data_IF_526377052160
#
_entry.id   IF_526377052160
#
_cell.length_a   1.000
_cell.length_b   1.000
_cell.length_c   1.000
_cell.angle_alpha   90.00
_cell.angle_beta   90.00
_cell.angle_gamma   90.00
#
_symmetry.space_group_name_H-M   'P 1'
#
loop_
_entity.id
_entity.type
_entity.pdbx_description
1 polymer ?
#
# COMPACT_ATOMS: atom_id res chain seq x y z
N UNK A 1 19.15 49.38 42.75
CA UNK A 1 18.52 49.14 41.89
C UNK A 1 18.76 48.62 40.14
N UNK A 2 20.41 48.67 40.40
CA UNK A 2 20.85 47.91 38.75
C UNK A 2 20.59 46.11 39.07
N UNK A 3 20.08 45.55 39.86
CA UNK A 3 20.04 44.23 40.06
C UNK A 3 18.91 43.66 39.98
N UNK A 4 17.46 44.48 40.12
CA UNK A 4 16.19 44.02 40.15
C UNK A 4 15.44 43.95 38.79
N UNK A 5 16.68 44.82 37.67
CA UNK A 5 16.03 44.79 36.11
C UNK A 5 16.16 43.71 35.56
N UNK A 6 17.53 42.86 36.04
CA UNK A 6 18.08 42.26 35.32
C UNK A 6 17.80 40.38 35.59
N UNK A 7 16.49 40.52 36.96
CA UNK A 7 15.70 39.51 37.42
C UNK A 7 14.49 39.62 36.88
N UNK A 8 13.80 40.21 36.42
CA UNK A 8 12.97 40.53 35.37
C UNK A 8 12.96 40.30 33.64
N UNK A 9 14.37 40.55 33.25
CA UNK A 9 14.26 40.39 31.99
C UNK A 9 14.58 39.08 31.74
N UNK A 10 15.40 37.86 32.89
CA UNK A 10 14.94 36.15 32.83
C UNK A 10 14.09 35.89 32.98
N UNK A 11 13.35 36.09 33.85
CA UNK A 11 11.30 35.95 34.21
C UNK A 11 10.96 35.83 32.84
N UNK A 12 10.93 37.18 31.96
CA UNK A 12 10.19 36.61 30.81
C UNK A 12 10.69 36.17 29.79
N UNK A 13 11.60 35.43 29.70
CA UNK A 13 12.37 34.73 28.72
C UNK A 13 11.58 33.04 29.36
N UNK A 14 11.52 33.00 30.44
CA UNK A 14 10.73 31.75 30.27
C UNK A 14 8.96 31.42 30.20
N UNK A 15 8.31 32.61 29.94
CA UNK A 15 7.09 32.49 29.18
C UNK A 15 7.28 32.51 27.74
N UNK A 16 7.90 31.73 27.41
CA UNK A 16 8.06 31.05 25.69
C UNK A 16 6.36 30.28 26.23
N UNK A 17 5.23 30.34 26.14
CA UNK A 17 4.14 29.59 25.65
C UNK A 17 4.68 28.49 25.11
N UNK A 18 5.12 27.13 25.49
CA UNK A 18 4.94 26.09 24.99
C UNK A 18 3.28 25.69 25.01
N UNK A 19 3.07 26.63 24.03
CA UNK A 19 2.13 26.30 22.97
C UNK A 19 1.74 24.66 23.03
N UNK A 20 1.38 24.13 23.95
CA UNK A 20 1.20 22.45 23.89
C UNK A 20 0.11 22.56 22.80
N UNK A 21 -0.03 22.51 21.65
CA UNK A 21 -0.87 22.26 20.83
C UNK A 21 -1.54 20.76 21.56
N UNK A 22 -2.90 20.66 21.32
CA UNK A 22 -3.02 19.60 21.50
C UNK A 22 -3.48 18.62 20.20
N UNK A 23 -2.86 17.58 20.24
CA UNK A 23 -2.41 16.41 19.20
C UNK A 23 -3.69 16.60 18.37
N UNK A 24 -3.84 16.34 17.24
CA UNK A 24 -5.45 15.76 16.21
C UNK A 24 -5.39 14.59 16.88
N UNK A 25 -6.62 14.25 16.95
CA UNK A 25 -7.17 13.44 16.99
C UNK A 25 -6.49 12.38 15.70
N UNK A 26 -6.86 13.29 14.52
CA UNK A 26 -6.03 12.43 13.30
C UNK A 26 -5.58 12.91 12.49
N UNK A 27 -4.60 12.89 11.33
CA UNK A 27 -3.87 13.49 10.72
C UNK A 27 -4.16 12.54 9.13
N UNK A 28 -5.02 12.97 8.39
CA UNK A 28 -4.81 12.33 7.15
C UNK A 28 -3.18 12.88 5.96
N UNK A 29 -2.90 11.94 5.54
CA UNK A 29 -1.52 12.39 4.86
C UNK A 29 -1.91 11.52 3.46
N UNK A 30 -1.88 12.38 2.08
CA UNK A 30 -2.33 11.97 0.83
C UNK A 30 -1.15 12.56 0.03
N UNK A 31 0.06 11.42 -0.18
CA UNK A 31 0.78 11.35 -1.02
C UNK A 31 0.53 11.41 -2.68
N UNK A 32 0.30 12.12 -3.07
CA UNK A 32 0.23 12.20 -4.60
C UNK A 32 1.51 12.34 -5.60
N UNK A 33 1.61 10.74 -5.54
CA UNK A 33 3.01 10.78 -6.79
C UNK A 33 2.42 10.80 -8.19
N UNK A 34 2.66 12.27 -8.46
CA UNK A 34 1.21 12.40 -10.23
C UNK A 34 2.37 12.64 -11.24
N UNK A 35 3.67 12.69 -10.92
CA UNK A 35 4.96 13.47 -12.29
C UNK A 35 5.18 12.14 -13.28
N UNK A 36 3.77 11.95 -13.88
CA UNK A 36 3.58 11.11 -15.39
C UNK A 36 4.11 11.70 -16.36
N UNK A 37 4.81 11.92 -16.95
CA UNK A 37 5.21 12.05 -18.43
C UNK A 37 4.64 11.96 -19.83
N UNK A 38 4.23 10.15 -19.77
CA UNK A 38 3.59 9.74 -20.31
C UNK A 38 2.23 9.73 -20.90
N UNK A 39 1.57 10.12 -19.34
CA UNK A 39 -0.26 10.45 -19.57
C UNK A 39 -0.55 11.29 -18.07
N UNK A 40 -1.38 11.98 -18.84
CA UNK A 40 -1.92 13.25 -17.89
C UNK A 40 -3.27 12.90 -17.34
N UNK A 41 -3.35 11.71 -17.21
CA UNK A 41 -4.62 11.09 -16.84
C UNK A 41 -4.50 11.31 -15.33
N UNK A 42 -3.62 10.24 -14.43
CA UNK A 42 -3.16 10.47 -13.44
C UNK A 42 -3.20 11.62 -12.41
N UNK A 43 -2.27 12.41 -13.05
CA UNK A 43 -2.42 13.86 -12.56
C UNK A 43 -3.87 14.68 -12.46
N UNK A 44 -4.43 14.35 -13.89
CA UNK A 44 -5.87 15.24 -13.58
C UNK A 44 -7.15 14.26 -12.40
N UNK A 45 -6.72 12.99 -12.01
CA UNK A 45 -7.48 12.63 -11.52
C UNK A 45 -7.02 13.03 -10.08
N UNK A 46 -5.40 13.05 -9.51
CA UNK A 46 -5.34 13.56 -8.70
C UNK A 46 -5.73 14.90 -7.90
N UNK A 47 -5.60 15.75 -8.73
CA UNK A 47 -6.02 17.05 -8.90
C UNK A 47 -8.18 17.05 -8.35
N UNK A 48 -8.73 15.94 -8.77
CA UNK A 48 -9.98 15.66 -8.78
C UNK A 48 -10.23 15.12 -6.66
N UNK A 49 -9.62 14.31 -7.00
CA UNK A 49 -9.04 13.87 -5.31
C UNK A 49 -8.64 14.98 -4.39
N UNK A 50 -8.05 16.02 -4.73
CA UNK A 50 -7.20 17.04 -4.28
C UNK A 50 -8.76 17.87 -3.70
N UNK A 51 -9.89 17.78 -4.95
CA UNK A 51 -10.91 18.84 -5.07
C UNK A 51 -11.77 17.87 -3.73
N UNK A 52 -11.83 16.76 -4.09
CA UNK A 52 -12.89 15.68 -3.18
C UNK A 52 -12.24 15.92 -1.66
N UNK A 53 -11.22 16.04 -1.18
CA UNK A 53 -10.41 16.22 -0.11
C UNK A 53 -11.05 17.68 0.36
N UNK A 54 -11.42 18.80 0.00
CA UNK A 54 -11.27 20.14 -0.22
C UNK A 54 -13.02 20.45 0.09
N UNK A 55 -14.46 19.24 -0.07
CA UNK A 55 -15.50 19.17 0.40
C UNK A 55 -15.81 19.29 1.80
N UNK A 56 -14.61 18.40 2.40
CA UNK A 56 -14.64 18.34 3.81
C UNK A 56 -13.86 19.29 4.31
N UNK A 57 -12.63 18.86 4.17
CA UNK A 57 -11.31 20.31 4.50
C UNK A 57 -10.72 19.79 6.07
N UNK A 58 -9.61 20.38 6.76
CA UNK A 58 -9.39 20.24 8.09
C UNK A 58 -9.95 21.16 8.97
N UNK A 59 -10.32 20.54 9.93
CA UNK A 59 -10.94 21.03 11.20
C UNK A 59 -10.56 20.80 12.19
N UNK A 60 -10.92 21.38 13.56
CA UNK A 60 -10.29 21.00 15.18
C UNK A 60 -10.27 19.75 15.37
N UNK A 61 -9.34 18.94 15.56
CA UNK A 61 -8.58 17.67 15.84
C UNK A 61 -8.88 16.66 14.46
N UNK A 62 -8.89 17.19 13.65
CA UNK A 62 -8.98 16.72 12.20
C UNK A 62 -8.14 17.40 11.39
N UNK A 63 -6.88 16.87 10.64
CA UNK A 63 -5.99 18.08 9.55
C UNK A 63 -6.00 16.78 8.62
N UNK A 64 -5.71 17.37 6.91
CA UNK A 64 -5.95 16.71 6.08
C UNK A 64 -4.38 17.52 5.07
N UNK A 65 -3.41 16.58 5.44
CA UNK A 65 -1.86 17.13 4.36
C UNK A 65 -1.81 16.28 3.61
N UNK A 66 -1.29 17.12 2.31
CA UNK A 66 -1.74 16.77 0.76
C UNK A 66 0.29 16.54 0.02
N UNK A 67 0.79 16.52 -0.06
CA UNK A 67 1.99 16.67 -0.54
C UNK A 67 2.16 15.82 -1.88
N UNK A 68 2.16 16.56 -3.32
CA UNK A 68 1.64 16.69 -4.79
C UNK A 68 2.97 16.79 -5.12
N UNK A 69 3.40 15.95 -6.53
CA UNK A 69 3.86 16.48 -7.48
C UNK A 69 3.33 16.38 -8.50
N UNK A 70 3.38 17.45 -9.40
CA UNK A 70 2.52 18.05 -10.65
C UNK A 70 3.80 17.91 -11.63
N UNK A 71 3.71 17.64 -12.84
CA UNK A 71 4.60 17.51 -14.08
C UNK A 71 3.96 18.12 -14.64
N UNK A 72 5.23 19.39 -15.46
CA UNK A 72 5.12 20.68 -16.33
C UNK A 72 4.56 20.06 -17.69
N UNK A 73 3.56 18.89 -17.85
CA UNK A 73 3.19 18.68 -19.13
C UNK A 73 1.82 18.92 -18.58
N UNK A 74 1.10 20.09 -18.76
CA UNK A 74 -0.32 20.16 -18.33
C UNK A 74 -0.94 19.61 -19.40
N UNK A 75 -2.43 19.04 -18.85
CA UNK A 75 -3.07 18.52 -19.70
C UNK A 75 -4.28 19.76 -20.41
N UNK A 76 -4.96 19.09 -20.95
CA UNK A 76 -5.69 20.46 -22.20
C UNK A 76 -6.63 20.53 -20.78
N UNK A 77 -7.63 19.99 -20.30
CA UNK A 77 -8.44 20.02 -19.47
C UNK A 77 -7.68 20.89 -17.72
N UNK A 78 -6.68 20.82 -17.71
CA UNK A 78 -5.97 21.46 -16.52
C UNK A 78 -5.97 22.92 -17.29
N UNK A 79 -5.28 22.82 -18.34
CA UNK A 79 -5.37 24.22 -18.68
C UNK A 79 -6.37 25.44 -19.02
N UNK A 80 -7.45 24.47 -19.01
CA UNK A 80 -9.11 25.36 -18.94
C UNK A 80 -9.35 25.43 -17.56
N UNK A 81 -8.94 24.90 -16.74
CA UNK A 81 -9.85 24.51 -15.40
C UNK A 81 -8.59 25.45 -14.15
N UNK A 82 -7.79 25.17 -14.42
CA UNK A 82 -6.92 25.77 -13.58
C UNK A 82 -6.28 27.31 -14.08
N UNK A 83 -6.36 28.33 -13.71
CA UNK A 83 -4.78 29.24 -13.97
C UNK A 83 -3.69 30.03 -12.89
N UNK A 84 -3.57 28.87 -12.13
CA UNK A 84 -2.41 28.68 -11.72
C UNK A 84 -1.10 28.76 -12.08
N UNK A 85 -0.67 29.80 -12.40
CA UNK A 85 0.98 30.14 -12.86
C UNK A 85 2.20 29.15 -11.93
N UNK A 86 1.89 28.77 -10.83
CA UNK A 86 3.03 28.01 -10.39
C UNK A 86 2.65 26.56 -10.41
N UNK A 87 1.82 26.10 -11.20
CA UNK A 87 1.26 24.65 -11.27
C UNK A 87 2.40 23.42 -11.17
N UNK A 88 3.26 23.12 -11.69
CA UNK A 88 4.25 22.44 -11.37
C UNK A 88 4.97 22.22 -10.51
N UNK A 89 5.51 21.24 -10.13
CA UNK A 89 6.47 20.83 -9.03
C UNK A 89 5.91 20.74 -8.09
N UNK A 90 6.48 19.99 -6.91
CA UNK A 90 6.11 19.80 -5.71
C UNK A 90 5.72 20.61 -4.83
N UNK A 91 4.70 20.26 -4.51
CA UNK A 91 3.78 21.55 -2.57
C UNK A 91 3.17 20.56 -2.00
N UNK A 92 3.43 21.12 -0.50
CA UNK A 92 2.98 20.72 -0.02
C UNK A 92 1.39 21.77 0.81
N UNK A 93 0.55 21.28 0.95
CA UNK A 93 -0.82 21.26 1.20
C UNK A 93 -1.65 20.69 2.41
N UNK A 94 -2.30 22.28 3.09
CA UNK A 94 -3.11 22.15 3.93
C UNK A 94 -4.68 22.26 3.45
N UNK A 95 -5.10 21.41 3.24
CA UNK A 95 -6.57 21.40 2.62
C UNK A 95 -7.04 21.48 3.75
N UNK A 96 -8.43 22.73 3.58
CA UNK A 96 -9.19 23.46 3.98
C UNK A 96 -10.78 23.25 3.24
N UNK A 97 -11.67 23.33 3.88
CA UNK A 97 -13.11 23.41 3.46
C UNK A 97 -12.75 24.50 1.89
N UNK A 98 -13.28 23.62 0.63
CA UNK A 98 -13.27 24.70 -0.39
C UNK A 98 -11.98 25.28 -0.96
N UNK A 99 -10.92 25.06 -0.49
CA UNK A 99 -9.99 25.76 -0.87
C UNK A 99 -8.36 24.97 0.09
N UNK A 100 -7.12 25.00 -1.00
CA UNK A 100 -6.04 24.46 -0.62
C UNK A 100 -4.82 25.22 -0.29
N UNK A 101 -4.64 25.44 0.91
CA UNK A 101 -3.80 26.31 1.58
C UNK A 101 -2.23 25.61 1.02
N UNK A 102 -1.16 26.26 0.47
CA UNK A 102 0.24 25.91 0.15
C UNK A 102 0.80 26.37 1.46
N UNK A 103 1.51 25.35 1.74
CA UNK A 103 2.20 25.20 3.04
C UNK A 103 3.98 25.46 2.88
N UNK A 104 4.21 24.77 1.74
CA UNK A 104 5.47 24.67 1.26
C UNK A 104 5.60 24.43 -0.07
N UNK A 105 6.65 25.31 -0.71
CA UNK A 105 6.67 24.47 -2.09
C UNK A 105 8.15 24.25 -2.44
N UNK A 106 8.22 22.32 -3.17
CA UNK A 106 9.24 21.82 -2.65
C UNK A 106 10.03 22.39 -4.06
N UNK A 107 9.65 22.81 -5.17
CA UNK A 107 9.75 22.19 -6.63
C UNK A 107 9.63 20.84 -7.00
N UNK A 108 10.62 20.50 -7.78
CA UNK A 108 10.65 18.83 -8.88
C UNK A 108 11.29 18.28 -7.37
N UNK A 109 11.12 17.37 -7.53
CA UNK A 109 11.13 15.98 -6.22
C UNK A 109 11.04 14.97 -6.75
N UNK A 110 12.35 13.87 -6.63
CA UNK A 110 11.80 12.08 -6.56
C UNK A 110 11.02 11.68 -6.06
N UNK A 111 9.54 11.54 -6.43
CA UNK A 111 8.71 10.96 -5.85
C UNK A 111 9.10 9.11 -5.95
N UNK A 112 9.06 9.16 -6.38
CA UNK A 112 10.01 7.58 -6.01
C UNK A 112 11.01 7.39 -5.05
N UNK A 113 11.65 8.21 -4.81
CA UNK A 113 12.39 8.09 -3.54
C UNK A 113 11.93 8.02 -2.09
N UNK A 114 12.46 7.30 -1.58
CA UNK A 114 12.31 6.72 0.00
C UNK A 114 12.49 8.30 0.46
N UNK A 115 13.73 9.02 0.16
CA UNK A 115 13.74 10.73 0.99
C UNK A 115 12.59 11.15 0.81
N UNK A 116 12.12 11.79 -0.17
CA UNK A 116 10.59 11.86 -0.45
C UNK A 116 9.55 12.10 0.39
N UNK A 117 9.10 10.65 0.52
CA UNK A 117 8.03 10.23 1.53
C UNK A 117 8.71 9.81 2.88
N UNK A 118 9.80 9.96 3.22
CA UNK A 118 10.48 9.76 4.59
C UNK A 118 10.22 11.75 4.92
N UNK A 119 10.39 12.68 4.13
CA UNK A 119 10.57 14.17 4.34
C UNK A 119 9.15 14.65 4.71
N UNK A 120 8.06 13.94 4.00
CA UNK A 120 6.67 14.53 3.96
C UNK A 120 5.89 13.82 5.16
N UNK A 121 6.52 12.44 5.85
CA UNK A 121 6.18 11.99 7.60
C UNK A 121 6.76 12.96 8.72
N UNK A 122 8.19 13.37 7.95
CA UNK A 122 8.93 14.29 9.24
C UNK A 122 8.07 15.80 9.09
N UNK A 123 8.12 15.84 8.17
CA UNK A 123 6.68 17.67 8.03
C UNK A 123 5.50 16.98 8.65
N UNK A 124 5.35 16.24 8.53
CA UNK A 124 3.38 16.21 9.11
C UNK A 124 3.31 16.11 10.50
N UNK A 125 4.72 15.40 11.16
CA UNK A 125 5.08 14.60 12.16
C UNK A 125 4.86 16.21 12.80
N UNK A 126 6.28 17.11 12.86
CA UNK A 126 6.66 18.33 13.43
C UNK A 126 5.31 19.42 13.01
N UNK A 127 4.68 19.61 12.31
CA UNK A 127 3.70 20.42 11.64
C UNK A 127 2.04 20.31 11.85
N UNK A 128 1.53 18.85 11.95
CA UNK A 128 0.48 18.48 11.99
C UNK A 128 0.54 17.19 12.86
N UNK A 129 1.14 17.09 13.88
CA UNK A 129 1.27 16.35 14.83
C UNK A 129 -0.67 15.80 15.46
N UNK A 130 -0.31 14.34 15.52
CA UNK A 130 -1.75 13.41 15.42
C UNK A 130 -1.31 12.35 16.31
N UNK A 131 -2.47 12.10 17.28
CA UNK A 131 -2.68 10.44 17.86
C UNK A 131 -2.56 9.54 16.82
N UNK A 132 -3.11 9.64 15.95
CA UNK A 132 -3.25 8.69 14.76
C UNK A 132 -3.01 9.21 13.53
N UNK A 133 -2.61 8.36 12.24
CA UNK A 133 -2.19 8.96 11.16
C UNK A 133 -2.65 7.88 10.32
N UNK A 134 -3.04 8.44 9.26
CA UNK A 134 -3.54 7.79 8.06
C UNK A 134 -2.74 7.94 6.71
N UNK A 135 -2.03 6.94 6.06
CA UNK A 135 -1.16 7.69 5.05
C UNK A 135 -1.77 6.84 4.12
N UNK A 136 -2.26 7.83 2.72
CA UNK A 136 -2.58 7.59 1.38
C UNK A 136 -1.30 7.78 0.56
N UNK A 137 -1.11 6.74 -0.28
CA UNK A 137 -0.48 6.56 -1.55
C UNK A 137 -0.95 6.46 -2.62
N UNK A 138 -0.99 7.52 -3.37
CA UNK A 138 -1.87 7.59 -4.67
C UNK A 138 -0.83 7.59 -5.90
N UNK A 139 -0.82 6.93 -6.43
CA UNK A 139 -0.18 6.76 -8.61
C UNK A 139 -0.51 5.35 -8.81
N UNK A 140 -0.37 5.19 -9.97
CA UNK A 140 -0.20 3.61 -10.54
C UNK A 140 0.50 2.52 -9.86
N UNK A 141 0.33 1.61 -10.23
CA UNK A 141 0.46 0.11 -9.01
C UNK A 141 1.31 -0.84 -10.02
N UNK A 142 1.72 -1.60 -9.55
CA UNK A 142 2.39 -3.13 -10.46
C UNK A 142 1.95 -4.61 -9.31
N UNK A 143 1.85 -3.97 -7.79
CA UNK A 143 2.05 -5.34 -6.98
C UNK A 143 3.37 -5.50 -5.86
N UNK A 144 4.43 -6.20 -6.01
CA UNK A 144 5.77 -5.93 -5.51
C UNK A 144 6.51 -6.27 -6.48
N UNK A 145 6.49 -6.58 -7.68
CA UNK A 145 7.96 -7.13 -8.14
C UNK A 145 8.07 -5.37 -8.99
N UNK A 146 8.87 -4.42 -8.40
CA UNK A 146 9.19 -3.03 -8.46
C UNK A 146 10.74 -3.16 -9.39
N UNK A 147 10.89 -4.18 -9.59
CA UNK A 147 12.20 -4.09 -9.38
C UNK A 147 13.15 -5.92 -10.09
N UNK A 148 13.20 -5.39 -11.16
CA UNK A 148 14.86 -6.96 -11.48
C UNK A 148 16.26 -6.47 -12.15
N UNK A 149 17.50 -7.35 -11.77
CA UNK A 149 18.77 -7.42 -12.21
C UNK A 149 19.91 -7.94 -11.33
N UNK A 150 20.67 -7.93 -11.18
CA UNK A 150 22.12 -8.26 -10.25
C UNK A 150 22.32 -7.48 -9.04
N UNK A 151 21.70 -6.13 -8.95
CA UNK A 151 22.25 -5.40 -7.99
C UNK A 151 21.37 -5.80 -6.81
N UNK A 152 21.72 -5.87 -5.74
CA UNK A 152 21.40 -5.76 -4.23
C UNK A 152 20.33 -4.46 -3.75
N UNK A 153 19.65 -4.89 -3.24
CA UNK A 153 18.45 -3.67 -2.61
C UNK A 153 19.02 -3.66 -1.48
N UNK A 154 19.37 -2.42 -0.87
CA UNK A 154 20.64 -1.13 -0.10
C UNK A 154 21.66 -1.14 -0.54
N UNK A 155 22.38 -1.29 -1.83
CA UNK A 155 23.68 -0.64 -2.18
C UNK A 155 23.19 0.61 -2.57
N UNK A 156 24.02 1.59 -2.26
CA UNK A 156 24.14 2.79 -2.69
C UNK A 156 24.34 2.53 -4.32
N UNK A 157 24.87 1.88 -4.57
CA UNK A 157 25.24 1.24 -6.48
C UNK A 157 24.42 -0.04 -6.49
N UNK A 158 23.05 -0.06 -6.62
CA UNK A 158 22.56 -1.26 -6.84
C UNK A 158 22.88 -1.46 -8.79
N UNK A 159 23.48 -2.84 -8.94
CA UNK A 159 24.38 -2.79 -10.12
C UNK A 159 23.54 -2.16 -11.46
N UNK A 160 23.45 -3.06 -12.50
CA UNK A 160 22.42 -2.94 -13.88
C UNK A 160 21.56 -3.57 -13.61
N UNK A 161 20.15 -2.75 -12.47
CA UNK A 161 18.87 -2.51 -12.44
C UNK A 161 18.40 -2.42 -13.68
N UNK A 162 17.74 -3.34 -14.29
CA UNK A 162 16.65 -3.03 -15.53
C UNK A 162 15.30 -2.89 -14.26
N UNK A 163 15.04 -1.33 -14.47
CA UNK A 163 14.04 -0.92 -13.94
C UNK A 163 13.07 -1.21 -15.13
N UNK A 164 11.66 -1.74 -14.93
CA UNK A 164 10.91 -2.50 -15.54
C UNK A 164 9.50 -1.31 -15.22
N UNK A 165 9.73 0.00 -16.38
CA UNK A 165 8.98 1.07 -16.19
C UNK A 165 7.26 0.80 -15.93
N UNK A 166 6.97 -0.31 -16.93
CA UNK A 166 5.65 -0.94 -16.75
C UNK A 166 5.00 -1.51 -15.28
N UNK A 167 5.88 -1.63 -14.45
CA UNK A 167 5.75 -2.14 -13.01
C UNK A 167 6.31 -1.47 -11.82
N UNK A 168 5.50 -0.49 -11.04
CA UNK A 168 6.00 0.75 -9.89
C UNK A 168 4.77 0.71 -9.16
N UNK A 169 4.99 1.16 -7.93
CA UNK A 169 4.39 1.62 -6.58
C UNK A 169 4.88 3.76 -6.85
N UNK A 170 4.44 4.43 -6.94
CA UNK A 170 4.34 6.00 -7.12
C UNK A 170 5.85 6.20 -7.76
N UNK A 171 4.95 5.82 -8.98
CA UNK A 171 6.54 6.15 -10.15
C UNK A 171 6.78 7.95 -10.18
N UNK A 172 7.69 8.06 -10.62
CA UNK A 172 8.28 9.40 -10.96
C UNK A 172 8.84 8.97 -12.44
N UNK A 173 8.34 9.75 -13.59
CA UNK A 173 8.56 9.60 -15.11
C UNK A 173 9.94 10.34 -15.11
N UNK A 174 9.93 11.71 -14.66
CA UNK A 174 10.98 12.53 -14.57
C UNK A 174 12.34 12.06 -14.40
N UNK A 175 11.96 11.20 -12.95
CA UNK A 175 12.92 10.60 -12.38
C UNK A 175 13.92 9.03 -12.68
N UNK A 176 12.39 8.40 -13.27
CA UNK A 176 12.86 6.98 -13.94
C UNK A 176 12.76 6.13 -12.14
N UNK A 177 12.22 6.71 -11.46
CA UNK A 177 12.16 6.15 -10.21
C UNK A 177 11.13 5.34 -9.43
N UNK A 178 11.08 4.33 -8.46
CA UNK A 178 9.53 4.43 -8.22
C UNK A 178 9.94 3.82 -6.31
N UNK A 179 8.28 3.97 -5.74
CA UNK A 179 8.68 3.39 -4.49
C UNK A 179 8.79 1.96 -4.29
N UNK A 180 10.01 1.16 -3.65
CA UNK A 180 10.09 -0.11 -3.37
C UNK A 180 9.22 -0.36 -2.23
N UNK A 181 8.41 -1.77 -2.38
CA UNK A 181 7.89 -1.90 -0.79
C UNK A 181 8.88 -2.51 0.24
N UNK A 182 10.20 -2.53 0.47
CA UNK A 182 11.36 -2.31 0.84
C UNK A 182 11.28 -1.02 1.34
N UNK A 183 11.85 -0.09 0.56
CA UNK A 183 11.57 1.40 0.69
C UNK A 183 10.49 2.10 1.64
N UNK A 184 9.14 1.54 1.28
CA UNK A 184 8.02 1.85 1.99
C UNK A 184 7.72 1.62 3.45
N UNK A 185 8.68 0.32 3.92
CA UNK A 185 8.40 -0.70 5.12
C UNK A 185 9.69 0.38 5.85
N UNK A 186 10.99 0.63 5.30
CA UNK A 186 11.95 1.03 6.09
C UNK A 186 11.53 2.46 6.30
N UNK A 187 10.94 3.23 5.79
CA UNK A 187 10.14 5.24 5.73
C UNK A 187 9.22 4.09 6.97
N UNK A 188 8.27 3.68 7.04
CA UNK A 188 7.56 3.03 8.03
C UNK A 188 8.24 2.61 9.61
N UNK A 189 9.33 2.18 9.36
CA UNK A 189 10.08 1.52 10.62
C UNK A 189 10.79 2.85 10.99
N UNK A 190 11.72 3.55 10.68
CA UNK A 190 12.01 4.74 10.89
C UNK A 190 11.03 5.91 10.99
N UNK A 191 9.74 6.00 10.81
CA UNK A 191 8.02 6.78 10.76
C UNK A 191 7.72 6.81 12.79
N UNK A 192 8.18 4.90 13.11
CA UNK A 192 7.80 4.23 14.00
C UNK A 192 8.77 4.64 15.17
N UNK A 193 10.03 4.91 14.83
CA UNK A 193 10.96 4.58 15.67
C UNK A 193 11.15 6.17 16.05
N UNK A 194 11.31 7.09 15.36
CA UNK A 194 12.06 8.21 15.33
C UNK A 194 10.95 9.29 15.52
N UNK A 195 9.61 9.22 14.89
CA UNK A 195 8.52 10.37 14.97
C UNK A 195 7.18 10.18 15.70
N UNK A 196 6.81 8.87 16.11
CA UNK A 196 5.87 8.32 16.56
C UNK A 196 5.73 7.42 17.71
N UNK A 197 6.54 8.09 18.58
CA UNK A 197 6.82 7.41 20.00
C UNK A 197 7.09 5.76 20.13
N UNK A 198 7.36 5.17 18.75
CA UNK A 198 7.97 3.82 19.11
C UNK A 198 6.13 3.00 18.57
N UNK A 199 5.25 3.48 18.05
CA UNK A 199 3.89 3.13 17.74
C UNK A 199 3.75 2.98 16.31
N UNK A 200 3.54 2.17 15.48
CA UNK A 200 3.48 2.60 14.38
C UNK A 200 2.67 2.96 13.72
N UNK A 201 2.22 3.20 12.23
CA UNK A 201 1.43 4.16 11.40
C UNK A 201 -0.14 3.54 11.48
N UNK A 202 -0.88 4.01 11.81
CA UNK A 202 -2.32 3.23 12.21
C UNK A 202 -2.81 2.56 11.08
N UNK A 203 -2.56 3.70 10.18
CA UNK A 203 -3.10 3.32 8.81
C UNK A 203 -2.31 3.38 7.40
N UNK A 204 -1.97 2.61 6.57
CA UNK A 204 -1.90 2.57 5.50
C UNK A 204 -2.53 2.27 3.99
N UNK A 205 -3.15 2.94 2.98
CA UNK A 205 -3.90 2.98 2.12
C UNK A 205 -3.17 2.61 0.98
N UNK A 206 -3.25 1.75 -0.08
CA UNK A 206 -2.10 1.97 -1.52
C UNK A 206 -3.64 2.77 -2.14
N UNK A 207 -3.98 3.34 -2.96
CA UNK A 207 -4.42 3.60 -3.79
C UNK A 207 -3.77 3.49 -4.88
N UNK A 208 -3.46 2.09 -5.62
CA UNK A 208 -2.38 2.00 -6.76
C UNK A 208 -2.59 0.64 -6.89
N UNK A 209 -2.56 0.27 -7.83
CA UNK A 209 -2.57 -1.18 -9.11
C UNK A 209 -2.29 -2.17 -8.06
N UNK A 210 -2.64 -3.53 -7.65
CA UNK A 210 -1.95 -4.74 -7.49
C UNK A 210 -0.96 -4.61 -5.79
N UNK A 211 -1.40 -4.01 -4.74
CA UNK A 211 -0.80 -3.61 -3.90
C UNK A 211 -1.12 -4.42 -2.50
N UNK A 212 -2.57 -5.23 -3.07
CA UNK A 212 -2.95 -5.98 -2.06
C UNK A 212 -2.26 -7.27 -1.93
N UNK A 213 -1.20 -7.76 -1.41
CA UNK A 213 -0.46 -9.00 -1.81
C UNK A 213 0.18 -9.29 -0.40
N UNK A 214 0.02 -10.50 -0.11
CA UNK A 214 0.46 -11.38 1.51
C UNK A 214 2.01 -10.62 1.46
N UNK A 215 2.75 -10.67 0.53
CA UNK A 215 4.30 -10.40 0.68
C UNK A 215 4.48 -9.31 1.74
N UNK A 216 3.57 -7.92 0.57
CA UNK A 216 3.58 -6.53 1.09
C UNK A 216 3.18 -6.62 2.37
N UNK A 217 1.39 -6.94 2.86
CA UNK A 217 1.43 -7.57 4.51
C UNK A 217 2.33 -7.72 4.93
N UNK A 218 2.89 -9.24 4.59
CA UNK A 218 4.05 -9.35 5.76
C UNK A 218 5.55 -8.82 6.03
N UNK A 219 5.59 -7.55 4.87
CA UNK A 219 6.73 -6.45 4.12
C UNK A 219 6.52 -5.77 5.24
N UNK A 220 5.33 -5.03 5.49
CA UNK A 220 5.24 -4.16 6.51
C UNK A 220 4.39 -3.98 7.72
N UNK A 221 4.69 -5.53 8.20
CA UNK A 221 4.14 -5.84 9.59
C UNK A 221 4.75 -4.99 10.51
N UNK A 222 5.72 -4.62 10.62
CA UNK A 222 6.53 -3.82 12.22
C UNK A 222 6.05 -2.52 11.86
N UNK A 223 6.05 -2.03 10.78
CA UNK A 223 5.56 -0.20 10.24
C UNK A 223 4.19 0.19 9.89
N UNK A 224 3.25 -0.47 9.87
CA UNK A 224 1.45 0.12 9.69
C UNK A 224 0.31 -1.09 11.16
N UNK A 225 -0.16 -0.66 11.19
CA UNK A 225 -1.33 -1.53 12.00
C UNK A 225 -2.27 -2.19 11.01
N UNK A 226 -2.67 -1.33 10.04
CA UNK A 226 -3.84 -1.74 8.86
C UNK A 226 -3.40 -1.49 7.04
N UNK A 227 -3.06 -2.22 6.38
CA UNK A 227 -2.95 -2.03 5.51
C UNK A 227 -4.23 -1.56 4.17
N UNK A 228 -5.15 -0.90 3.69
CA UNK A 228 -5.97 -1.31 2.29
C UNK A 228 -5.35 -0.67 1.59
N UNK A 229 -5.99 -2.25 0.29
CA UNK A 229 -5.03 -2.40 -0.50
C UNK A 229 -5.89 -2.93 -2.22
N UNK A 230 -5.52 -2.88 -2.91
CA UNK A 230 -6.40 -3.39 -3.99
C UNK A 230 -5.47 -4.70 -4.70
N UNK A 231 -5.83 -5.88 -4.71
CA UNK A 231 -5.19 -6.92 -5.37
C UNK A 231 -5.10 -7.24 -6.98
N UNK A 232 -6.34 -6.16 -7.53
CA UNK A 232 -6.30 -5.92 -9.12
C UNK A 232 -6.19 -4.61 -9.58
N UNK A 233 -6.37 -4.15 -10.79
CA UNK A 233 -6.17 -2.81 -11.22
C UNK A 233 -7.51 -1.87 -9.93
N UNK A 234 -6.94 -0.54 -9.82
CA UNK A 234 -7.43 0.41 -9.04
C UNK A 234 -7.99 1.16 -10.48
N UNK A 235 -9.02 1.74 -10.40
CA UNK A 235 -9.58 2.55 -11.57
C UNK A 235 -8.93 3.74 -11.41
N UNK A 236 -8.86 5.03 -12.95
CA UNK A 236 -8.11 6.00 -12.40
C UNK A 236 -8.73 7.24 -11.57
N UNK A 237 -10.30 6.45 -11.36
CA UNK A 237 -10.88 7.76 -10.05
C UNK A 237 -10.39 7.32 -8.85
N UNK A 238 -9.28 6.12 -8.45
CA UNK A 238 -9.09 5.69 -7.26
C UNK A 238 -10.43 5.45 -6.20
N UNK A 239 -9.48 5.93 -4.65
CA UNK A 239 -10.11 5.95 -3.29
C UNK A 239 -11.37 7.20 -3.58
N UNK A 240 -12.27 7.27 -2.96
CA UNK A 240 -13.48 8.04 -2.38
C UNK A 240 -13.13 8.47 -1.41
N UNK A 241 -11.67 10.12 -1.56
CA UNK A 241 -11.43 11.04 -0.66
C UNK A 241 -12.33 11.46 -0.01
N UNK A 242 -13.45 11.98 -0.54
CA UNK A 242 -15.04 12.43 0.66
C UNK A 242 -15.37 11.94 1.38
N UNK A 243 -15.42 10.51 0.82
CA UNK A 243 -15.99 9.66 1.29
C UNK A 243 -15.33 9.20 2.60
N UNK A 244 -13.76 9.30 2.47
CA UNK A 244 -12.70 9.09 3.83
C UNK A 244 -12.82 9.94 4.64
N UNK A 245 -12.21 11.23 3.94
CA UNK A 245 -12.57 12.46 5.00
C UNK A 245 -13.75 12.89 5.66
N UNK A 246 -14.59 12.69 5.15
CA UNK A 246 -16.16 12.87 5.94
C UNK A 246 -16.16 11.32 7.26
N UNK A 247 -15.93 10.46 7.13
CA UNK A 247 -15.65 9.55 7.50
C UNK A 247 -15.16 9.55 9.10
N UNK A 248 -13.91 9.80 9.07
CA UNK A 248 -13.32 10.76 10.16
C UNK A 248 -13.69 12.07 10.70
N UNK A 249 -14.41 12.87 10.10
CA UNK A 249 -14.61 13.70 10.65
C UNK A 249 -16.06 14.15 11.14
N UNK A 250 -16.92 12.85 10.46
CA UNK A 250 -17.86 12.41 11.72
C UNK A 250 -17.63 12.00 12.51
N UNK A 251 -16.82 10.95 13.08
CA UNK A 251 -16.28 10.29 14.30
C UNK A 251 -14.39 10.50 14.61
N UNK A 252 -14.07 11.15 15.15
CA UNK A 252 -12.82 11.19 15.61
C UNK A 252 -12.03 10.37 16.39
N UNK A 253 -12.87 10.02 16.76
CA UNK A 253 -12.57 8.63 17.68
C UNK A 253 -12.05 6.86 16.54
N UNK A 254 -13.20 7.25 15.86
CA UNK A 254 -12.95 6.30 14.61
C UNK A 254 -11.62 5.24 14.78
N UNK A 255 -11.96 4.04 14.75
CA UNK A 255 -10.90 3.21 14.95
C UNK A 255 -10.09 2.99 13.45
N UNK A 256 -8.38 2.65 13.74
CA UNK A 256 -7.80 2.27 12.28
C UNK A 256 -8.96 1.39 11.30
N UNK A 257 -9.12 0.37 12.19
CA UNK A 257 -10.48 -0.61 11.52
C UNK A 257 -11.14 -0.53 10.60
N UNK A 258 -12.05 0.69 11.25
CA UNK A 258 -13.38 0.85 10.99
C UNK A 258 -13.10 1.97 10.29
N UNK A 259 -12.29 2.83 10.00
CA UNK A 259 -11.66 3.68 9.10
C UNK A 259 -11.21 2.83 7.60
N UNK A 260 -10.75 1.98 7.97
CA UNK A 260 -10.51 0.75 6.89
C UNK A 260 -11.42 0.14 5.98
N UNK A 261 -12.66 0.13 6.99
CA UNK A 261 -13.93 -0.68 6.33
C UNK A 261 -14.78 0.58 5.71
N UNK A 262 -14.45 1.86 5.86
CA UNK A 262 -15.14 3.02 5.15
C UNK A 262 -14.14 3.01 3.67
N UNK A 263 -13.10 2.71 3.98
CA UNK A 263 -12.58 3.12 2.57
C UNK A 263 -12.83 2.22 1.36
N UNK A 264 -13.10 0.43 2.66
CA UNK A 264 -13.12 -0.47 1.42
C UNK A 264 -14.58 0.01 0.89
N UNK A 265 -15.38 0.02 1.51
CA UNK A 265 -16.68 0.50 1.58
C UNK A 265 -16.95 1.45 0.41
N UNK A 266 -16.70 2.23 0.71
CA UNK A 266 -16.89 3.78 -0.55
C UNK A 266 -16.64 4.01 -1.35
N UNK A 267 -15.01 3.28 -2.02
CA UNK A 267 -14.55 2.83 -2.99
C UNK A 267 -15.14 1.65 -3.79
N UNK A 268 -16.28 1.01 -3.26
CA UNK A 268 -16.80 -0.09 -4.23
C UNK A 268 -17.76 0.86 -4.36
N UNK A 269 -18.17 1.33 -3.54
CA UNK A 269 -19.83 2.17 -3.80
C UNK A 269 -19.60 3.03 -5.03
N UNK A 270 -18.45 4.00 -5.31
CA UNK A 270 -18.26 5.12 -5.97
C UNK A 270 -17.56 4.59 -7.55
N UNK A 271 -17.35 3.20 -7.33
CA UNK A 271 -17.30 2.65 -8.53
C UNK A 271 -17.64 1.00 -9.38
N UNK A 272 -18.70 1.30 -8.28
CA UNK A 272 -20.08 0.41 -9.13
C UNK A 272 -20.29 0.41 -10.18
N UNK A 273 -20.60 1.30 -10.76
CA UNK A 273 -20.64 1.32 -12.58
C UNK A 273 -19.91 0.75 -13.80
N UNK A 274 -18.41 0.85 -12.60
CA UNK A 274 -17.29 0.59 -13.67
C UNK A 274 -17.53 -1.00 -14.49
N UNK A 275 -17.01 -0.90 -15.72
CA UNK A 275 -16.86 -2.42 -16.24
C UNK A 275 -15.90 -3.33 -15.88
N UNK A 276 -14.54 -2.84 -15.19
CA UNK A 276 -13.48 -3.76 -15.08
C UNK A 276 -14.33 -4.52 -13.39
N UNK A 277 -13.65 -5.35 -12.97
CA UNK A 277 -13.93 -5.99 -11.88
C UNK A 277 -13.46 -4.98 -10.70
N UNK A 278 -13.63 -4.62 -9.68
CA UNK A 278 -13.44 -3.99 -8.66
C UNK A 278 -13.62 -4.89 -7.27
N UNK A 279 -12.40 -4.76 -6.50
CA UNK A 279 -12.35 -5.32 -5.72
C UNK A 279 -11.00 -4.24 -4.29
N UNK A 280 -11.55 -4.34 -2.75
CA UNK A 280 -11.26 -3.21 -1.93
C UNK A 280 -11.03 -4.28 -0.92
N UNK A 281 -10.03 -4.47 -0.23
CA UNK A 281 -9.82 -5.11 1.19
C UNK A 281 -9.21 -4.68 2.30
N UNK A 282 -8.47 -4.47 3.65
CA UNK A 282 -8.46 -4.54 4.54
C UNK A 282 -7.75 -5.25 5.33
N UNK A 283 -6.35 -5.27 5.38
CA UNK A 283 -6.09 -6.57 6.34
C UNK A 283 -4.98 -5.75 7.61
N UNK A 284 -5.21 -6.88 8.82
CA UNK A 284 -4.32 -6.58 10.31
C UNK A 284 -3.03 -6.79 10.28
N UNK A 285 -1.79 -5.67 10.09
CA UNK A 285 -0.96 -6.61 9.72
C UNK A 285 0.03 -7.55 11.22
N UNK A 286 -0.96 -6.88 12.44
CA UNK A 286 -0.36 -7.76 13.35
C UNK A 286 -0.62 -9.29 13.03
N UNK A 287 -1.91 -9.60 12.63
CA UNK A 287 -1.82 -11.26 11.74
C UNK A 287 -0.96 -11.69 10.95
N UNK A 288 0.18 -11.14 9.92
CA UNK A 288 0.71 -11.06 9.03
C UNK A 288 1.72 -12.69 9.87
N UNK A 289 2.48 -12.42 10.90
CA UNK A 289 2.79 -13.13 11.23
C UNK A 289 2.56 -14.56 11.21
N UNK A 290 1.15 -14.90 11.50
CA UNK A 290 0.44 -16.05 12.12
C UNK A 290 -0.09 -16.41 10.29
N UNK A 291 -0.70 -15.28 9.78
CA UNK A 291 -0.55 -16.25 8.14
C UNK A 291 0.46 -16.91 7.39
N UNK A 292 1.71 -16.16 7.67
CA UNK A 292 2.79 -16.60 7.02
C UNK A 292 3.48 -17.97 7.71
N UNK A 293 3.52 -17.39 8.84
CA UNK A 293 3.49 -19.40 9.77
C UNK A 293 2.63 -20.34 9.12
N UNK A 294 1.50 -20.39 8.85
CA UNK A 294 0.34 -21.11 8.02
C UNK A 294 0.88 -21.81 7.01
N UNK A 295 1.36 -20.41 5.89
CA UNK A 295 1.29 -20.26 4.66
C UNK A 295 3.15 -21.79 4.38
N UNK A 296 4.34 -21.27 5.41
CA UNK A 296 5.11 -21.74 5.57
C UNK A 296 4.89 -23.45 5.94
N UNK A 297 3.83 -23.47 6.38
CA UNK A 297 3.60 -24.74 7.16
C UNK A 297 3.24 -26.11 5.44
N UNK A 298 2.23 -25.41 5.06
CA UNK A 298 1.70 -25.93 3.76
C UNK A 298 2.98 -25.60 2.61
N UNK A 299 3.99 -24.86 2.35
CA UNK A 299 4.69 -24.95 1.80
C UNK A 299 5.51 -26.07 2.05
N UNK A 300 6.12 -26.40 3.13
CA UNK A 300 6.46 -27.27 3.15
C UNK A 300 5.93 -28.70 3.23
N UNK A 301 4.69 -28.81 3.44
CA UNK A 301 3.86 -30.29 3.06
C UNK A 301 3.96 -29.94 1.23
N UNK A 302 3.65 -28.99 0.41
CA UNK A 302 3.79 -29.16 -0.46
C UNK A 302 5.17 -29.55 -1.46
N UNK A 303 5.97 -29.11 -0.67
CA UNK A 303 7.64 -29.63 -1.00
C UNK A 303 7.41 -30.99 -0.92
N UNK A 304 6.91 -31.38 -0.04
CA UNK A 304 6.73 -32.92 0.31
C UNK A 304 5.97 -34.09 -0.71
N UNK A 305 5.40 -33.43 -0.89
CA UNK A 305 4.23 -34.17 -1.89
C UNK A 305 5.05 -33.54 -3.37
N UNK A 306 5.09 -33.23 -3.77
CA UNK A 306 6.33 -32.78 -5.08
C UNK A 306 7.84 -34.03 -4.99
N UNK A 307 8.24 -33.87 -4.39
CA UNK A 307 9.50 -34.85 -4.15
C UNK A 307 9.23 -35.98 -3.84
N UNK A 308 7.93 -36.40 -3.36
CA UNK A 308 7.16 -37.49 -2.64
C UNK A 308 7.24 -38.28 -4.02
N UNK A 309 6.72 -37.67 -5.24
CA UNK A 309 5.40 -37.94 -6.75
C UNK A 309 6.36 -37.96 -7.61
N UNK A 310 7.30 -37.31 -8.01
CA UNK A 310 7.85 -36.70 -8.71
C UNK A 310 7.17 -35.91 -10.15
N UNK A 311 5.75 -35.93 -9.49
CA UNK A 311 5.11 -35.23 -10.90
C UNK A 311 4.16 -34.16 -10.72
N UNK A 312 4.31 -34.05 -11.73
CA UNK A 312 3.64 -32.49 -11.98
C UNK A 312 2.08 -32.14 -11.14
N UNK A 313 1.93 -31.63 -10.50
CA UNK A 313 0.28 -31.10 -10.11
C UNK A 313 -0.23 -30.00 -10.74
N UNK A 314 -1.59 -29.59 -10.59
CA UNK A 314 -2.07 -28.53 -10.87
C UNK A 314 -3.56 -28.49 -10.36
N UNK A 315 -3.50 -27.23 -9.98
CA UNK A 315 -4.94 -26.42 -9.46
C UNK A 315 -5.42 -25.71 -10.34
N UNK A 316 -6.72 -26.43 -10.45
CA UNK A 316 -7.59 -25.46 -11.57
C UNK A 316 -8.49 -24.38 -11.05
N UNK A 317 -9.58 -24.07 -11.58
CA UNK A 317 -10.48 -23.12 -11.09
C UNK A 317 -9.89 -21.73 -10.49
N UNK A 318 -8.81 -21.61 -10.30
CA UNK A 318 -8.28 -20.39 -9.88
C UNK A 318 -9.03 -18.72 -10.23
N UNK A 319 -7.88 -17.98 -9.55
CA UNK A 319 -8.20 -16.61 -9.89
C UNK A 319 -7.32 -15.79 -9.54
N UNK A 320 -7.26 -14.95 -10.96
CA UNK A 320 -5.89 -14.16 -11.29
C UNK A 320 -6.20 -12.80 -11.25
N UNK A 321 -5.37 -11.73 -10.91
CA UNK A 321 -5.41 -10.45 -10.78
C UNK A 321 -4.97 -9.71 -11.69
N UNK A 322 -5.37 -8.33 -11.83
CA UNK A 322 -4.37 -7.16 -12.98
C UNK A 322 -4.44 -8.12 -14.10
N UNK A 323 -5.23 -8.83 -15.24
CA UNK A 323 -5.05 -9.64 -16.17
C UNK A 323 -3.80 -10.22 -16.59
N UNK A 324 -2.65 -10.47 -15.53
CA UNK A 324 -1.33 -10.87 -15.51
C UNK A 324 -1.41 -12.13 -14.73
N UNK A 325 -0.75 -13.18 -15.33
CA UNK A 325 -0.58 -14.53 -14.84
C UNK A 325 0.25 -14.70 -14.15
N UNK A 326 0.64 -13.46 -12.92
CA UNK A 326 1.63 -13.32 -11.87
C UNK A 326 1.03 -13.27 -10.33
N UNK A 327 -0.17 -12.87 -10.16
CA UNK A 327 -0.65 -12.32 -8.74
C UNK A 327 -2.44 -13.61 -8.74
N UNK A 328 -2.26 -14.30 -7.69
CA UNK A 328 -3.42 -15.09 -7.88
C UNK A 328 -3.82 -15.29 -6.58
N UNK A 329 -5.25 -15.26 -6.74
CA UNK A 329 -6.16 -15.12 -5.60
C UNK A 329 -5.85 -16.30 -4.16
N UNK A 330 -5.13 -15.79 -3.27
CA UNK A 330 -4.68 -16.76 -1.99
C UNK A 330 -5.60 -17.39 -1.88
N UNK A 331 -6.41 -17.25 -1.44
CA UNK A 331 -8.09 -18.30 -0.75
C UNK A 331 -8.61 -18.95 -1.98
N UNK A 332 -8.27 -18.68 -2.67
CA UNK A 332 -8.75 -19.61 -4.14
C UNK A 332 -7.97 -20.69 -3.86
N UNK A 333 -6.67 -20.43 -4.09
CA UNK A 333 -4.97 -21.45 -4.17
C UNK A 333 -5.41 -22.22 -2.84
N UNK A 334 -5.56 -21.67 -1.77
CA UNK A 334 -5.89 -22.21 -0.44
C UNK A 334 -7.05 -23.18 -0.74
N UNK A 335 -8.13 -23.04 -1.10
CA UNK A 335 -9.70 -23.75 -1.46
C UNK A 335 -9.37 -24.97 -2.36
N UNK A 336 -8.78 -24.68 -3.38
CA UNK A 336 -8.39 -25.90 -4.50
C UNK A 336 -7.02 -26.93 -3.42
N UNK A 337 -6.44 -26.45 -3.19
CA UNK A 337 -5.65 -27.70 -2.39
C UNK A 337 -6.69 -28.20 -1.22
N UNK A 338 -7.95 -27.92 -0.71
CA UNK A 338 -8.57 -28.41 0.34
C UNK A 338 -9.44 -29.26 -0.75
N UNK A 339 -9.84 -29.36 -1.87
CA UNK A 339 -11.29 -29.59 -2.84
C UNK A 339 -10.62 -30.51 -4.15
N UNK A 340 -11.22 -31.34 -4.48
CA UNK A 340 -11.14 -31.41 -6.40
C UNK A 340 -10.61 -31.18 -6.94
N UNK A 341 -10.12 -29.22 -6.96
CA UNK A 341 -9.77 -28.97 -8.01
C UNK A 341 -8.05 -28.82 -7.99
N UNK A 342 -7.04 -29.94 -7.14
CA UNK A 342 -6.28 -30.19 -7.34
C UNK A 342 -5.82 -31.94 -7.51
N UNK A 343 -4.97 -32.33 -8.38
CA UNK A 343 -4.43 -33.49 -9.01
C UNK A 343 -3.80 -33.67 -7.62
N UNK A 344 -3.47 -33.82 -6.12
CA UNK A 344 -3.14 -34.27 -5.26
C UNK A 344 -3.21 -35.06 -4.54
N UNK A 345 -3.78 -36.18 -4.91
CA UNK A 345 -4.72 -37.33 -4.83
C UNK A 345 -3.72 -38.56 -4.74
N UNK A 346 -2.30 -38.51 -5.73
CA UNK A 346 -1.14 -39.56 -6.04
C UNK A 346 -0.25 -38.70 -5.00
N UNK A 347 -0.26 -37.96 -3.77
CA UNK A 347 1.01 -38.05 -2.83
C UNK A 347 0.60 -38.17 -1.47
N UNK A 348 1.10 -39.00 -0.92
CA UNK A 348 0.71 -40.11 0.41
C UNK A 348 0.43 -39.03 1.82
N UNK A 349 0.66 -37.56 1.28
CA UNK A 349 0.05 -36.88 2.32
C UNK A 349 -0.70 -35.59 1.96
N UNK A 350 -1.34 -36.18 0.51
CA UNK A 350 -2.48 -34.99 0.60
C UNK A 350 -3.69 -34.47 1.41
N UNK A 351 -4.25 -35.46 2.33
CA UNK A 351 -4.94 -34.81 3.46
C UNK A 351 -4.24 -33.77 4.68
N UNK A 352 -2.91 -33.90 4.41
CA UNK A 352 -2.07 -33.12 5.04
C UNK A 352 -2.09 -31.36 4.79
N UNK A 353 -1.51 -31.76 3.75
CA UNK A 353 -1.84 -30.33 2.39
C UNK A 353 -3.28 -29.67 2.77
N UNK A 354 -4.33 -30.55 2.53
CA UNK A 354 -5.37 -29.87 2.61
C UNK A 354 -5.78 -29.35 4.28
N UNK A 355 -5.44 -30.14 5.36
CA UNK A 355 -5.22 -29.03 6.41
C UNK A 355 -4.26 -28.20 6.62
N UNK A 356 -2.93 -28.13 6.05
CA UNK A 356 -2.24 -27.02 6.17
C UNK A 356 -3.03 -25.86 4.99
N UNK A 357 -3.94 -25.94 4.35
CA UNK A 357 -4.44 -24.89 3.01
C UNK A 357 -5.55 -24.31 4.22
N UNK A 358 -6.41 -25.01 4.85
CA UNK A 358 -7.29 -24.78 5.83
C UNK A 358 -6.84 -23.98 6.77
N UNK A 359 -5.50 -24.65 7.40
CA UNK A 359 -5.09 -23.34 8.68
C UNK A 359 -4.84 -22.35 8.25
N UNK A 360 -3.91 -22.06 6.99
CA UNK A 360 -3.75 -20.83 6.26
C UNK A 360 -5.15 -20.18 5.71
N UNK A 361 -6.36 -20.58 5.26
CA UNK A 361 -7.17 -19.94 5.00
C UNK A 361 -7.67 -19.23 6.07
N UNK A 362 -7.35 -19.83 6.94
CA UNK A 362 -8.54 -19.56 8.44
C UNK A 362 -7.88 -18.62 8.93
N UNK A 363 -6.19 -18.56 8.81
CA UNK A 363 -5.20 -17.34 9.18
C UNK A 363 -5.53 -16.25 8.68
N UNK A 364 -5.74 -16.14 7.41
CA UNK A 364 -6.20 -15.25 6.39
C UNK A 364 -7.56 -14.36 6.52
N UNK A 365 -8.65 -15.27 7.21
CA UNK A 365 -9.84 -14.63 7.36
C UNK A 365 -9.54 -13.55 8.73
N UNK A 366 -8.78 -14.85 9.24
CA UNK A 366 -8.25 -13.85 10.93
C UNK A 366 -7.86 -11.99 10.44
N UNK A 367 -6.72 -12.49 9.80
CA UNK A 367 -6.18 -11.25 9.20
C UNK A 367 -6.84 -10.18 8.58
N UNK A 368 -8.09 -10.17 8.13
CA UNK A 368 -8.75 -9.29 7.21
C UNK A 368 -9.71 -8.78 8.07
N UNK A 369 -10.05 -7.52 8.08
CA UNK A 369 -10.59 -6.60 8.51
C UNK A 369 -12.18 -6.51 8.05
N UNK A 370 -11.92 -5.73 6.13
CA UNK A 370 -12.88 -5.57 5.26
C UNK A 370 -12.31 -6.36 4.07
N UNK A 371 -13.74 -6.49 3.36
CA UNK A 371 -13.68 -7.00 1.57
C UNK A 371 -14.79 -6.30 1.24
N UNK A 372 -14.66 -5.45 0.46
CA UNK A 372 -15.79 -5.23 -0.67
C UNK A 372 -15.36 -5.38 -1.67
N UNK A 373 -16.56 -5.84 -2.92
CA UNK A 373 -16.26 -5.83 -4.15
C UNK A 373 -18.06 -5.82 -4.84
N UNK A 374 -17.55 -5.51 -6.07
CA UNK A 374 -18.87 -4.81 -6.59
C UNK A 374 -20.17 -5.69 -7.62
N UNK A 375 -19.44 -6.78 -6.96
CA UNK A 375 -20.21 -8.29 -7.88
C UNK A 375 -20.26 -8.92 -9.00
N UNK A 376 -18.86 -8.37 -9.27
CA UNK A 376 -18.54 -8.49 -10.92
C UNK A 376 -17.85 -9.91 -10.18
N UNK A 377 -17.34 -10.17 -9.43
CA UNK A 377 -16.50 -11.66 -8.87
C UNK A 377 -17.71 -12.53 -8.06
N UNK A 378 -17.47 -13.49 -8.74
CA UNK A 378 -18.41 -14.45 -8.36
C UNK A 378 -18.70 -14.93 -6.23
N UNK A 379 -19.19 -14.84 -5.82
CA UNK A 379 -19.54 -15.52 -4.72
C UNK A 379 -18.31 -16.68 -4.39
N UNK A 380 -17.39 -16.52 -3.18
CA UNK A 380 -16.37 -17.33 -3.25
C UNK A 380 -15.19 -17.69 -4.25
N UNK A 381 -15.38 -16.80 -5.33
CA UNK A 381 -13.85 -16.98 -6.21
C UNK A 381 -12.93 -15.82 -5.84
N UNK A 382 -13.27 -14.73 -5.02
CA UNK A 382 -12.03 -13.91 -4.25
C UNK A 382 -11.57 -14.27 -2.90
N UNK A 383 -11.16 -13.42 -2.31
CA UNK A 383 -10.37 -13.41 -1.03
C UNK A 383 -9.72 -12.17 -0.84
N UNK A 384 -9.80 -11.23 -1.60
CA UNK A 384 -9.25 -10.44 -1.64
C UNK A 384 -7.71 -9.59 -1.54
N UNK A 385 -7.37 -10.70 -1.34
CA UNK A 385 -5.30 -10.70 -1.37
C UNK A 385 -4.46 -11.49 -2.22
N UNK A 386 -3.83 -11.14 -2.90
CA UNK A 386 -3.35 -11.82 -3.85
C UNK A 386 -1.74 -12.40 -3.45
N UNK A 387 -1.56 -14.24 -3.94
CA UNK A 387 0.35 -14.17 -3.59
C UNK A 387 0.87 -14.33 -5.22
N UNK A 388 2.09 -14.16 -5.06
CA UNK A 388 2.88 -14.09 -6.42
C UNK A 388 3.19 -15.83 -6.82
N UNK A 389 2.39 -15.74 -8.07
CA UNK A 389 2.82 -17.13 -8.68
C UNK A 389 3.24 -16.85 -9.82
N UNK A 390 4.16 -16.01 -10.86
CA UNK A 390 4.53 -15.65 -11.61
C UNK A 390 4.76 -16.57 -12.77
N UNK A 391 5.06 -16.37 -13.85
CA UNK A 391 5.47 -17.94 -14.87
C UNK A 391 6.78 -17.93 -15.00
N UNK A 392 7.62 -19.25 -15.05
CA UNK A 392 8.96 -19.41 -15.40
C UNK A 392 9.60 -18.43 -15.47
N UNK A 393 9.41 -17.77 -16.89
CA UNK A 393 10.64 -16.50 -17.64
C UNK A 393 10.50 -15.45 -16.60
N UNK A 394 9.13 -15.07 -16.26
CA UNK A 394 9.08 -13.97 -15.24
C UNK A 394 9.52 -14.08 -13.82
N UNK A 395 8.86 -15.15 -13.46
CA UNK A 395 10.38 -15.19 -11.79
C UNK A 395 11.46 -15.21 -12.15
N UNK A 396 12.39 -15.87 -12.79
CA UNK A 396 13.79 -15.90 -13.10
C UNK A 396 13.96 -14.73 -13.64
N UNK A 397 13.34 -13.85 -13.68
CA UNK A 397 13.59 -12.40 -13.76
C UNK A 397 13.45 -11.39 -12.96
N UNK A 398 12.36 -11.78 -11.65
CA UNK A 398 12.36 -11.54 -10.62
C UNK A 398 12.96 -11.99 -9.74
N UNK A 399 13.01 -13.14 -9.34
CA UNK A 399 13.91 -13.95 -8.21
C UNK A 399 14.53 -13.79 -7.32
N UNK A 400 15.45 -13.10 -7.33
CA UNK A 400 16.67 -12.08 -6.88
C UNK A 400 15.92 -10.93 -5.34
N UNK A 401 14.86 -10.62 -6.09
CA UNK A 401 14.06 -9.53 -5.41
C UNK A 401 12.82 -10.52 -4.34
N UNK A 402 12.88 -10.94 -5.34
CA UNK A 402 11.39 -12.18 -4.59
C UNK A 402 12.38 -13.12 -3.02
N UNK A 403 13.25 -13.39 -3.67
CA UNK A 403 14.05 -14.17 -2.41
C UNK A 403 14.38 -12.96 -0.96
N UNK A 404 14.38 -11.52 -1.26
CA UNK A 404 14.80 -10.88 -0.70
C UNK A 404 13.67 -10.14 0.17
N UNK A 405 12.25 -10.81 -0.16
CA UNK A 405 11.29 -10.53 0.89
C UNK A 405 11.38 -11.14 1.78
N UNK A 406 10.81 -10.47 3.21
CA UNK A 406 10.27 -11.04 4.56
C UNK A 406 10.08 -12.11 4.38
N UNK A 407 8.93 -11.99 3.53
CA UNK A 407 8.19 -13.05 3.09
C UNK A 407 8.84 -14.67 2.97
N UNK A 408 9.43 -14.25 1.83
CA UNK A 408 9.87 -15.69 0.94
C UNK A 408 11.07 -15.90 1.79
N UNK A 409 11.63 -15.29 2.77
CA UNK A 409 12.75 -15.54 3.90
C UNK A 409 11.99 -16.44 5.29
N UNK A 410 10.69 -16.54 5.35
CA UNK A 410 9.98 -16.78 6.51
C UNK A 410 8.87 -17.68 5.77
N UNK A 411 9.30 -18.47 4.68
CA UNK A 411 8.23 -19.52 4.43
C UNK A 411 9.39 -20.13 3.25
N UNK A 412 9.19 -21.27 2.61
CA UNK A 412 8.82 -22.21 1.37
C UNK A 412 8.84 -21.91 0.61
N UNK A 413 8.04 -20.80 0.51
CA UNK A 413 7.08 -20.61 -1.16
C UNK A 413 7.99 -19.95 -2.04
N UNK A 414 9.12 -19.65 -1.79
CA UNK A 414 10.35 -19.66 -3.21
C UNK A 414 10.80 -20.88 -3.51
N UNK A 415 11.13 -21.36 -2.58
CA UNK A 415 11.39 -23.16 -3.71
C UNK A 415 10.01 -23.67 -3.71
N UNK A 416 8.51 -23.37 -3.57
CA UNK A 416 7.52 -23.98 -4.16
C UNK A 416 7.69 -23.49 -5.40
N UNK A 417 7.98 -22.28 -5.96
CA UNK A 417 8.35 -21.38 -6.86
C UNK A 417 9.58 -21.88 -7.79
N UNK A 418 10.73 -22.06 -6.84
CA UNK A 418 12.20 -22.70 -7.60
C UNK A 418 11.69 -23.77 -8.30
N UNK A 419 10.78 -25.03 -7.81
CA UNK A 419 10.75 -26.41 -8.01
C UNK A 419 9.60 -26.43 -9.26
N UNK A 420 8.37 -25.42 -9.47
CA UNK A 420 7.65 -25.69 -10.41
C UNK A 420 6.91 -26.84 -10.81
N UNK A 421 6.66 -27.36 -9.61
CA UNK A 421 5.77 -29.23 -10.20
C UNK A 421 4.21 -28.65 -9.80
N UNK A 422 3.58 -26.99 -10.06
CA UNK A 422 2.82 -27.25 -10.09
C UNK A 422 2.11 -26.14 -10.64
N UNK A 423 1.32 -26.60 -11.80
CA UNK A 423 0.64 -25.50 -12.73
C UNK A 423 -0.84 -24.99 -12.28
N UNK A 424 -0.20 -23.50 -12.20
CA UNK A 424 -2.48 -22.64 -11.97
C UNK A 424 -2.52 -22.39 -13.16
N UNK A 425 -4.18 -22.82 -13.07
CA UNK A 425 -4.72 -22.72 -14.20
C UNK A 425 -6.47 -21.71 -13.84
N UNK A 426 -7.07 -20.77 -14.59
CA UNK A 426 -7.93 -20.23 -14.12
C UNK A 426 -9.39 -21.34 -14.09
#
# INVERSE_FOLDING_TARGET
MRNLARLFLLASIMFLSNSCFALNEWTLVVYLAGDDNNSASLEESQVKDLGELSNIGSRHGFEIVVQADRSKKLSEFLRQSYSDPDYSGAKRYLVKKDKWEVEEKLGEINTGSPYALWDLLKYVSAKHPAKRYCLIINSHGSGIFSWRGEGKVGSSSPGSVNFDPSRFVAYDDTDDDCLTIFEISAVLLAFRERLNGGRKLDLIGFDACMAGMVEALYQLREGCDVMVANPSLTPGSGFDYEGISAGIARNLNITPDALSEVITKTFIESVSSNRDPQILSSWRTAKAQELTFSLNNLSMELLKAMKQTGRKFRLSNLTSYGSKSMYWDLGRILRALQNSDSNLNGASNAQVVAQMALEAETSMKAARVSMWYDGSYAENKVSGIAIAWPEPEQYRSYRTFYKALDFSKATKWDEVLDLREIDVQE
#
